data_IF_253211896781
#
_entry.id   IF_253211896781
#
_cell.length_a   1.000
_cell.length_b   1.000
_cell.length_c   1.000
_cell.angle_alpha   90.00
_cell.angle_beta   90.00
_cell.angle_gamma   90.00
#
_symmetry.space_group_name_H-M   'P 1'
#
loop_
_entity.id
_entity.type
_entity.pdbx_description
1 polymer ?
#
# COMPACT_ATOMS: atom_id res chain seq x y z
N UNK A 1 -18.96 -15.79 31.69
CA UNK A 1 -17.40 -15.27 31.48
C UNK A 1 -17.26 -16.57 30.14
N UNK A 2 -17.37 -16.58 28.94
CA UNK A 2 -16.70 -17.05 28.30
C UNK A 2 -15.06 -16.71 27.88
N UNK A 3 -14.35 -17.52 28.41
CA UNK A 3 -12.91 -17.71 28.12
C UNK A 3 -12.64 -17.65 26.88
N UNK A 4 -12.02 -16.74 26.13
CA UNK A 4 -11.40 -16.84 24.56
C UNK A 4 -10.67 -18.17 24.46
N UNK A 5 -10.75 -18.96 24.22
CA UNK A 5 -9.78 -19.90 23.35
C UNK A 5 -8.74 -19.60 23.02
N UNK A 6 -7.37 -19.12 23.71
CA UNK A 6 -6.53 -19.22 22.84
C UNK A 6 -5.52 -20.08 22.34
N UNK A 7 -5.37 -20.35 21.01
CA UNK A 7 -4.40 -21.61 20.62
C UNK A 7 -2.86 -20.95 20.76
N UNK A 8 -1.72 -21.29 21.24
CA UNK A 8 -0.38 -21.09 21.10
C UNK A 8 0.00 -22.05 20.04
N UNK A 9 0.59 -21.52 19.00
CA UNK A 9 0.94 -21.75 18.16
C UNK A 9 2.79 -21.51 17.48
N UNK A 10 3.06 -22.13 17.51
CA UNK A 10 5.03 -21.83 17.35
C UNK A 10 4.67 -21.82 15.50
N UNK A 11 5.31 -20.55 15.60
CA UNK A 11 5.43 -20.43 13.71
C UNK A 11 7.02 -20.14 13.48
N UNK A 12 7.56 -20.01 14.16
CA UNK A 12 9.73 -19.85 14.47
C UNK A 12 9.90 -20.40 12.89
N UNK A 13 9.08 -21.94 12.19
CA UNK A 13 10.23 -22.43 11.59
C UNK A 13 9.81 -21.92 9.98
N UNK A 14 8.83 -21.04 9.99
CA UNK A 14 8.16 -20.20 8.60
C UNK A 14 9.02 -18.89 8.82
N UNK A 15 9.52 -18.15 9.57
CA UNK A 15 10.10 -17.23 9.52
C UNK A 15 11.64 -17.33 9.12
N UNK A 16 12.23 -18.90 10.03
CA UNK A 16 13.68 -19.05 10.39
C UNK A 16 14.23 -19.97 8.59
N UNK A 17 13.28 -20.64 8.59
CA UNK A 17 13.62 -21.31 7.19
C UNK A 17 13.46 -21.44 5.50
N UNK A 18 14.00 -21.95 4.82
CA UNK A 18 13.64 -21.50 3.58
C UNK A 18 11.99 -22.35 3.13
N UNK A 19 11.21 -21.25 3.35
CA UNK A 19 9.61 -21.85 3.63
C UNK A 19 8.85 -21.41 2.30
N UNK A 20 8.40 -22.35 1.21
CA UNK A 20 7.73 -21.76 0.27
C UNK A 20 6.61 -20.61 0.58
N UNK A 21 6.71 -19.46 -0.37
CA UNK A 21 5.80 -18.61 0.15
C UNK A 21 6.26 -17.19 1.48
N UNK A 22 7.47 -18.17 1.74
CA UNK A 22 8.01 -16.85 2.50
C UNK A 22 9.65 -16.63 2.71
N UNK A 23 10.35 -16.98 1.37
CA UNK A 23 11.18 -16.81 0.61
C UNK A 23 11.05 -15.84 -0.23
N UNK A 24 12.24 -14.96 -0.06
CA UNK A 24 12.76 -13.99 -1.16
C UNK A 24 13.19 -14.29 -2.44
N UNK A 25 13.56 -15.30 -2.41
CA UNK A 25 14.85 -15.78 -3.13
C UNK A 25 13.72 -16.74 -5.04
N UNK A 26 13.58 -15.43 -5.94
CA UNK A 26 13.80 -16.29 -7.17
C UNK A 26 14.46 -17.46 -7.52
N UNK A 27 14.28 -18.48 -8.54
CA UNK A 27 15.09 -19.19 -9.59
C UNK A 27 16.12 -18.77 -10.43
N UNK A 28 16.11 -17.07 -10.72
CA UNK A 28 16.68 -16.08 -11.74
C UNK A 28 17.57 -16.09 -10.53
N UNK A 29 17.41 -15.52 -9.75
CA UNK A 29 18.56 -14.54 -8.46
C UNK A 29 19.40 -15.64 -7.81
N UNK A 30 18.70 -17.28 -7.35
CA UNK A 30 19.50 -18.47 -7.04
C UNK A 30 20.44 -18.93 -8.30
N UNK A 31 20.16 -18.61 -9.76
CA UNK A 31 20.76 -18.92 -10.76
C UNK A 31 22.40 -17.91 -10.79
N UNK A 32 21.79 -16.31 -10.93
CA UNK A 32 22.76 -15.33 -11.37
C UNK A 32 23.33 -15.30 -9.93
N UNK A 33 23.32 -15.58 -9.02
CA UNK A 33 24.51 -15.24 -7.97
C UNK A 33 25.07 -16.61 -7.47
N UNK A 34 24.00 -17.60 -8.00
CA UNK A 34 24.86 -18.79 -7.50
C UNK A 34 24.69 -19.13 -6.13
N UNK A 35 23.65 -19.10 -5.60
CA UNK A 35 22.68 -19.40 -4.26
C UNK A 35 22.80 -20.58 -3.90
N UNK A 36 23.04 -21.11 -2.31
CA UNK A 36 23.28 -22.44 -2.21
C UNK A 36 21.91 -22.52 -1.14
N UNK A 37 22.06 -23.33 -0.24
CA UNK A 37 21.07 -23.80 1.02
C UNK A 37 21.26 -22.48 2.13
N UNK A 38 20.23 -22.05 2.78
CA UNK A 38 19.72 -21.80 3.75
C UNK A 38 20.92 -21.87 4.86
N UNK A 39 21.57 -20.32 5.75
CA UNK A 39 22.68 -20.95 6.28
C UNK A 39 21.83 -20.82 7.75
N UNK A 40 21.09 -21.21 8.52
CA UNK A 40 20.29 -21.55 9.41
C UNK A 40 20.53 -20.33 10.64
N UNK A 41 22.03 -20.74 10.52
CA UNK A 41 23.24 -20.13 11.78
C UNK A 41 22.96 -18.92 11.68
N UNK A 42 22.91 -17.97 10.54
CA UNK A 42 22.65 -16.72 10.31
C UNK A 42 21.17 -15.89 9.89
N UNK A 43 20.04 -16.95 9.96
CA UNK A 43 18.76 -16.30 9.35
C UNK A 43 18.16 -16.46 10.76
N UNK A 44 17.32 -15.31 11.12
CA UNK A 44 16.73 -15.57 12.45
C UNK A 44 15.09 -14.11 12.19
N UNK A 45 14.36 -14.31 13.58
CA UNK A 45 13.31 -13.36 13.50
C UNK A 45 13.84 -11.74 13.83
N UNK A 46 13.62 -10.77 13.40
CA UNK A 46 14.44 -9.26 14.01
C UNK A 46 13.50 -8.95 14.77
N UNK A 47 12.18 -9.35 14.71
CA UNK A 47 11.50 -8.16 14.86
C UNK A 47 10.24 -8.14 14.69
N UNK A 48 9.24 -8.73 16.14
CA UNK A 48 7.96 -8.71 15.99
C UNK A 48 7.25 -7.78 16.52
N UNK A 49 6.12 -7.08 16.04
CA UNK A 49 5.20 -6.02 16.28
C UNK A 49 3.40 -6.43 16.10
N UNK A 50 2.99 -6.41 17.36
CA UNK A 50 1.72 -6.54 17.37
C UNK A 50 0.81 -5.25 17.62
N UNK A 51 -0.04 -4.83 16.51
CA UNK A 51 -1.31 -3.79 16.72
C UNK A 51 -2.66 -4.47 16.76
N UNK A 52 -3.60 -4.08 17.18
CA UNK A 52 -4.92 -4.47 17.42
C UNK A 52 -5.11 -5.25 16.09
N UNK A 53 -5.46 -5.17 14.75
CA UNK A 53 -5.48 -5.82 13.77
C UNK A 53 -4.91 -6.41 12.70
N UNK A 54 -3.41 -6.50 13.25
CA UNK A 54 -2.46 -7.40 12.35
C UNK A 54 -1.17 -7.34 13.27
N UNK A 55 -0.45 -7.95 12.61
CA UNK A 55 1.68 -8.28 13.56
C UNK A 55 2.36 -8.08 12.25
N UNK A 56 3.53 -7.54 12.39
CA UNK A 56 4.17 -7.13 11.57
C UNK A 56 5.69 -8.25 11.78
N UNK A 57 5.86 -9.00 11.17
CA UNK A 57 7.30 -10.02 11.23
C UNK A 57 8.23 -10.00 10.01
N UNK A 58 9.18 -8.58 10.77
CA UNK A 58 10.44 -8.52 10.25
C UNK A 58 11.43 -9.59 10.62
N UNK A 59 11.60 -10.51 9.53
CA UNK A 59 12.98 -11.71 9.34
C UNK A 59 14.04 -11.58 8.60
N UNK A 60 15.50 -12.22 8.87
CA UNK A 60 16.63 -12.11 7.70
C UNK A 60 17.17 -13.37 7.84
N UNK A 61 16.67 -13.83 6.24
CA UNK A 61 17.39 -15.00 5.58
C UNK A 61 18.60 -14.91 4.92
N UNK A 62 19.64 -15.61 5.25
CA UNK A 62 21.07 -15.48 5.09
C UNK A 62 21.40 -17.07 3.56
N UNK A 63 21.79 -16.77 2.92
CA UNK A 63 22.59 -17.87 2.05
C UNK A 63 23.83 -17.38 1.52
N UNK A 64 24.96 -18.52 1.71
CA UNK A 64 25.65 -18.72 0.82
C UNK A 64 25.31 -18.41 -1.23
N UNK A 65 26.34 -17.52 -1.67
CA UNK A 65 26.35 -17.14 -2.85
C UNK A 65 27.69 -16.83 -3.67
N UNK A 66 27.90 -17.82 -4.14
CA UNK A 66 29.71 -17.61 -4.63
C UNK A 66 29.69 -16.40 -6.10
N UNK A 67 28.04 -16.25 -6.44
CA UNK A 67 28.64 -14.96 -7.54
C UNK A 67 27.56 -13.16 -6.75
N UNK A 68 27.50 -13.34 -5.72
CA UNK A 68 27.19 -11.89 -5.08
C UNK A 68 27.61 -10.84 -5.86
N UNK A 69 26.50 -9.67 -5.75
CA UNK A 69 26.84 -8.58 -6.75
C UNK A 69 27.92 -7.89 -5.56
N UNK A 70 28.42 -7.11 -6.44
CA UNK A 70 29.07 -6.05 -5.55
C UNK A 70 30.03 -6.40 -4.55
N UNK A 71 30.53 -6.92 -4.60
CA UNK A 71 31.35 -7.23 -3.48
C UNK A 71 32.30 -8.48 -3.55
N UNK A 72 33.75 -8.08 -3.68
CA UNK A 72 35.28 -8.87 -3.73
C UNK A 72 35.40 -9.85 -2.55
N UNK A 73 34.48 -10.22 -1.67
CA UNK A 73 35.00 -10.38 -0.10
C UNK A 73 33.67 -10.82 0.26
N UNK A 74 32.50 -11.02 -0.33
CA UNK A 74 31.41 -11.73 0.07
C UNK A 74 30.94 -12.78 -0.61
N UNK A 75 30.90 -14.00 0.73
CA UNK A 75 30.42 -15.19 -0.51
C UNK A 75 29.31 -15.09 0.38
N UNK A 76 28.48 -14.39 0.61
CA UNK A 76 26.97 -14.56 1.08
C UNK A 76 25.87 -13.18 0.61
N UNK A 77 24.67 -14.25 0.61
CA UNK A 77 23.74 -12.42 0.49
C UNK A 77 22.41 -12.59 1.76
N UNK A 78 22.25 -11.64 2.63
CA UNK A 78 21.13 -11.72 3.21
C UNK A 78 19.92 -11.04 2.77
N UNK A 79 18.70 -11.48 2.83
CA UNK A 79 17.07 -10.74 2.52
C UNK A 79 16.42 -10.29 3.68
N UNK A 80 16.25 -9.03 4.21
CA UNK A 80 15.59 -8.34 4.90
C UNK A 80 14.45 -8.53 4.78
N UNK A 81 12.71 -9.63 4.91
CA UNK A 81 11.75 -9.44 4.67
C UNK A 81 10.87 -8.88 5.52
N UNK A 82 9.67 -8.47 5.41
CA UNK A 82 8.36 -8.45 6.32
C UNK A 82 7.31 -8.99 6.10
N UNK A 83 6.83 -9.90 6.53
CA UNK A 83 5.77 -9.93 6.89
C UNK A 83 4.10 -9.31 7.45
N UNK A 84 3.20 -9.35 6.63
CA UNK A 84 1.95 -9.03 7.79
C UNK A 84 0.50 -9.34 7.67
N UNK A 85 0.33 -10.13 9.01
CA UNK A 85 -0.49 -11.51 9.34
C UNK A 85 -1.97 -10.12 9.96
N UNK A 86 -2.56 -9.83 9.02
CA UNK A 86 -4.44 -9.10 8.67
C UNK A 86 -4.68 -9.85 9.24
N UNK A 87 -5.62 -9.54 10.27
CA UNK A 87 -7.20 -9.84 10.88
C UNK A 87 -7.63 -9.59 9.78
N UNK A 88 -8.84 -10.15 8.93
CA UNK A 88 -9.54 -9.69 7.74
C UNK A 88 -11.14 -9.45 8.81
N UNK A 89 -12.12 -8.47 8.12
CA UNK A 89 -12.83 -8.53 9.04
C UNK A 89 -14.19 -9.78 8.98
N UNK A 90 -14.47 -9.59 9.98
CA UNK A 90 -15.52 -10.11 10.64
C UNK A 90 -16.61 -10.91 9.45
N UNK A 91 -17.35 -9.98 8.87
CA UNK A 91 -18.51 -9.96 7.95
C UNK A 91 -17.60 -9.05 6.56
N UNK A 92 -17.26 -10.16 5.87
CA UNK A 92 -17.00 -9.60 4.39
C UNK A 92 -18.09 -7.91 3.81
N UNK A 93 -17.58 -7.35 3.04
CA UNK A 93 -18.41 -6.42 2.12
C UNK A 93 -18.89 -7.52 0.96
N UNK A 94 -19.99 -6.69 0.70
CA UNK A 94 -20.71 -7.65 -0.61
C UNK A 94 -19.24 -7.11 -1.92
N UNK A 95 -19.46 -8.83 -2.44
CA UNK A 95 -18.31 -8.40 -3.40
C UNK A 95 -19.23 -7.67 -4.57
N UNK A 96 -18.02 -7.31 -5.69
CA UNK A 96 -18.64 -6.93 -7.26
C UNK A 96 -18.03 -7.49 -7.90
N UNK A 97 -18.85 -7.84 -9.01
CA UNK A 97 -17.58 -8.28 -10.57
C UNK A 97 -17.44 -7.46 -11.22
N UNK A 98 -15.97 -7.63 -11.47
CA UNK A 98 -15.47 -6.78 -12.52
C UNK A 98 -16.49 -6.21 -13.72
N UNK A 99 -17.02 -5.12 -14.66
CA UNK A 99 -17.43 -5.02 -15.52
C UNK A 99 -15.60 -4.73 -16.82
N UNK A 100 -15.86 -5.16 -17.68
CA UNK A 100 -14.74 -5.15 -18.86
C UNK A 100 -14.62 -3.74 -19.55
N UNK A 101 -15.64 -2.96 -19.18
CA UNK A 101 -15.95 -1.35 -19.74
C UNK A 101 -15.46 -0.62 -18.62
N UNK A 102 -15.09 -1.11 -17.82
CA UNK A 102 -14.49 -0.02 -16.55
C UNK A 102 -12.97 -0.67 -16.15
N UNK A 103 -11.97 0.05 -16.00
CA UNK A 103 -10.82 -0.43 -15.92
C UNK A 103 -10.57 -0.28 -14.22
N UNK A 104 -11.15 -1.36 -13.27
CA UNK A 104 -10.91 -1.52 -12.11
C UNK A 104 -9.55 -2.21 -11.72
N UNK A 105 -8.95 -2.19 -10.56
CA UNK A 105 -8.33 -2.99 -9.69
C UNK A 105 -8.51 -3.96 -9.43
N UNK A 106 -8.66 -5.62 -9.58
CA UNK A 106 -9.21 -6.42 -9.26
C UNK A 106 -8.25 -7.49 -8.79
N UNK A 107 -9.23 -8.40 -7.81
CA UNK A 107 -8.80 -9.67 -7.54
C UNK A 107 -9.35 -10.97 -8.77
N UNK A 108 -8.40 -11.67 -9.42
CA UNK A 108 -8.80 -13.15 -9.42
C UNK A 108 -9.22 -14.53 -8.83
N UNK A 109 -10.22 -14.77 -9.07
CA UNK A 109 -11.07 -16.12 -8.58
C UNK A 109 -11.23 -17.31 -9.18
N UNK A 110 -10.97 -18.52 -8.81
CA UNK A 110 -11.53 -19.48 -9.39
C UNK A 110 -12.79 -20.16 -8.54
N UNK A 111 -14.00 -20.21 -9.60
CA UNK A 111 -14.80 -21.16 -9.11
C UNK A 111 -14.82 -22.69 -8.96
N UNK A 112 -13.87 -23.59 -7.72
CA UNK A 112 -14.29 -24.82 -8.06
C UNK A 112 -15.44 -25.41 -7.07
N UNK A 113 -16.49 -25.09 -7.18
CA UNK A 113 -17.48 -25.17 -6.72
C UNK A 113 -18.83 -25.70 -7.76
N UNK A 114 -18.17 -25.28 -9.12
CA UNK A 114 -18.60 -25.06 -10.11
C UNK A 114 -18.89 -26.91 -10.73
N UNK A 115 -19.83 -27.23 -11.39
CA UNK A 115 -20.20 -28.50 -12.00
C UNK A 115 -19.71 -28.45 -13.42
N UNK A 116 -19.30 -27.55 -13.96
CA UNK A 116 -19.05 -27.01 -15.18
C UNK A 116 -17.79 -27.84 -15.49
N UNK A 117 -17.47 -28.41 -16.73
CA UNK A 117 -16.24 -29.12 -17.43
C UNK A 117 -14.59 -28.55 -16.93
N UNK A 118 -15.00 -27.01 -16.61
CA UNK A 118 -13.81 -26.25 -15.96
C UNK A 118 -14.14 -25.57 -14.89
N UNK A 119 -13.37 -25.07 -14.29
CA UNK A 119 -13.24 -23.96 -13.27
C UNK A 119 -13.28 -22.68 -13.71
N UNK A 120 -13.99 -22.05 -13.91
CA UNK A 120 -14.36 -20.46 -14.55
C UNK A 120 -13.22 -19.77 -13.57
N UNK A 121 -13.03 -18.72 -14.24
CA UNK A 121 -12.45 -17.50 -13.29
C UNK A 121 -13.36 -16.31 -13.63
N UNK A 122 -13.40 -15.95 -12.24
CA UNK A 122 -14.04 -14.53 -12.04
C UNK A 122 -13.17 -13.45 -11.86
N UNK A 123 -13.64 -12.24 -11.98
CA UNK A 123 -13.16 -10.63 -11.20
C UNK A 123 -13.72 -10.36 -9.95
N UNK A 124 -13.35 -9.80 -9.11
CA UNK A 124 -13.93 -8.97 -8.29
C UNK A 124 -13.31 -7.51 -7.71
N UNK A 125 -13.91 -6.47 -7.74
CA UNK A 125 -13.38 -5.13 -7.95
C UNK A 125 -12.87 -4.94 -6.87
N UNK A 126 -11.41 -4.27 -6.87
CA UNK A 126 -11.02 -3.72 -5.45
C UNK A 126 -11.67 -1.91 -5.46
N UNK A 127 -12.27 -2.30 -4.05
CA UNK A 127 -12.89 -0.68 -3.70
C UNK A 127 -12.99 -0.48 -2.09
N UNK A 128 -13.20 0.67 -1.78
CA UNK A 128 -13.23 1.29 -0.51
C UNK A 128 -14.38 0.52 0.05
N UNK A 129 -15.23 0.65 1.01
CA UNK A 129 -16.45 0.00 1.77
C UNK A 129 -16.95 1.49 2.12
N UNK A 130 -18.09 1.48 1.51
CA UNK A 130 -18.60 3.04 1.42
C UNK A 130 -19.59 2.24 2.03
N UNK A 131 -20.07 2.96 3.63
CA UNK A 131 -21.86 2.37 3.96
C UNK A 131 -22.76 3.85 4.29
N UNK A 132 -23.73 3.86 3.62
CA UNK A 132 -24.53 5.48 3.92
C UNK A 132 -24.47 5.61 5.54
N UNK A 133 -24.30 6.48 6.53
CA UNK A 133 -24.99 6.95 7.46
C UNK A 133 -26.42 6.91 7.76
N UNK A 134 -27.24 7.87 6.89
CA UNK A 134 -28.54 7.72 6.69
C UNK A 134 -29.43 7.10 5.44
N UNK A 135 -29.53 5.71 5.19
CA UNK A 135 -29.52 4.87 4.13
C UNK A 135 -31.05 5.69 3.68
N UNK A 136 -32.03 6.22 4.38
CA UNK A 136 -33.36 6.31 3.77
C UNK A 136 -32.75 7.74 3.02
N UNK A 137 -32.05 8.52 3.28
CA UNK A 137 -31.99 9.84 2.44
C UNK A 137 -30.89 9.80 1.33
N UNK A 138 -29.69 8.70 1.45
CA UNK A 138 -28.79 8.10 0.45
C UNK A 138 -30.20 7.84 -0.38
N UNK A 139 -30.72 6.91 -0.15
CA UNK A 139 -31.93 6.61 -1.16
C UNK A 139 -33.12 7.29 -1.61
N UNK A 140 -33.12 8.35 -0.90
CA UNK A 140 -33.65 9.91 -2.01
C UNK A 140 -32.81 10.46 -2.52
N UNK A 141 -31.78 9.83 -2.77
CA UNK A 141 -30.25 10.68 -3.87
C UNK A 141 -30.10 11.57 -3.08
N UNK A 142 -29.85 12.01 -2.10
CA UNK A 142 -29.55 13.22 -1.02
C UNK A 142 -27.82 12.75 -0.77
N UNK A 143 -26.83 13.55 -0.60
CA UNK A 143 -25.43 13.69 -0.19
C UNK A 143 -25.56 13.61 1.52
N UNK A 144 -25.35 12.71 1.77
CA UNK A 144 -24.88 11.85 2.84
C UNK A 144 -23.73 11.58 3.13
N UNK A 145 -22.97 11.36 4.53
CA UNK A 145 -22.02 10.70 5.29
C UNK A 145 -21.52 9.49 5.16
N UNK A 146 -20.30 8.82 4.60
CA UNK A 146 -20.46 7.24 5.11
C UNK A 146 -20.08 7.22 6.52
N UNK A 147 -20.11 6.11 7.37
CA UNK A 147 -20.41 5.44 8.45
C UNK A 147 -18.79 5.62 8.89
N UNK A 148 -17.70 5.37 8.06
CA UNK A 148 -16.81 5.42 8.10
C UNK A 148 -15.69 6.19 6.79
N UNK A 149 -15.31 6.99 6.97
CA UNK A 149 -14.80 7.84 5.62
C UNK A 149 -13.58 7.38 5.31
N UNK A 150 -12.68 7.16 3.97
CA UNK A 150 -11.47 7.09 3.68
C UNK A 150 -10.65 8.18 4.39
N UNK A 151 -9.60 7.91 5.09
CA UNK A 151 -9.06 8.85 5.39
C UNK A 151 -7.13 8.46 5.81
N UNK A 152 -6.35 9.39 5.02
CA UNK A 152 -5.06 9.06 4.49
C UNK A 152 -4.10 10.29 5.56
N UNK A 153 -3.51 9.54 6.50
CA UNK A 153 -2.68 10.12 7.21
C UNK A 153 -1.18 10.69 6.40
N UNK A 154 -0.69 11.69 6.41
CA UNK A 154 0.83 11.96 6.13
C UNK A 154 1.72 11.31 7.13
N UNK A 155 2.76 10.94 6.15
CA UNK A 155 3.83 10.54 7.09
C UNK A 155 4.50 12.06 7.82
N UNK A 156 4.84 11.79 9.33
CA UNK A 156 5.73 12.53 9.85
C UNK A 156 6.66 13.50 8.87
N UNK A 157 7.67 12.46 8.08
CA UNK A 157 9.01 12.62 7.65
C UNK A 157 8.46 13.68 6.05
N UNK A 158 7.09 13.94 6.02
CA UNK A 158 6.84 14.68 5.04
C UNK A 158 6.69 16.57 5.46
N UNK A 159 7.61 16.65 4.49
CA UNK A 159 8.57 18.18 4.61
C UNK A 159 7.15 19.07 4.51
N UNK A 160 6.89 19.93 5.15
CA UNK A 160 5.83 20.93 5.65
C UNK A 160 5.33 21.77 4.60
N UNK A 161 6.62 22.21 3.57
CA UNK A 161 5.82 22.86 2.32
C UNK A 161 4.91 22.20 1.25
N UNK A 162 4.99 20.83 1.76
CA UNK A 162 4.66 20.14 0.60
C UNK A 162 3.13 19.28 0.96
N UNK A 163 3.02 19.25 2.43
CA UNK A 163 1.82 18.72 3.24
C UNK A 163 0.82 19.29 2.29
N UNK A 164 0.45 20.98 1.91
CA UNK A 164 -0.70 21.40 1.29
C UNK A 164 -1.13 21.03 0.28
N UNK A 165 0.32 20.22 -0.81
CA UNK A 165 -0.52 19.60 -2.11
C UNK A 165 -0.54 18.23 -1.97
N UNK A 166 -0.04 17.64 -0.68
CA UNK A 166 -0.22 15.85 -1.35
C UNK A 166 -2.01 16.22 -0.05
N UNK A 167 -2.31 16.74 0.61
CA UNK A 167 -3.69 16.82 0.88
C UNK A 167 -4.61 17.37 0.03
N UNK A 168 -4.77 17.79 -0.42
CA UNK A 168 -5.09 18.37 -1.86
C UNK A 168 -5.24 17.68 -2.78
N UNK A 169 -4.54 16.50 -2.78
CA UNK A 169 -4.04 15.53 -4.32
C UNK A 169 -4.67 13.72 -3.74
N UNK A 170 -5.24 14.22 -2.13
CA UNK A 170 -6.29 13.17 -1.82
C UNK A 170 -7.27 13.71 -1.54
N UNK A 171 -7.51 14.87 -1.69
CA UNK A 171 -8.87 15.50 -1.36
C UNK A 171 -9.89 16.46 -2.80
N UNK A 172 -9.01 15.96 -3.65
CA UNK A 172 -9.54 16.27 -5.27
C UNK A 172 -10.42 14.54 -5.55
N UNK A 173 -10.47 13.36 -4.93
CA UNK A 173 -11.29 12.68 -4.65
C UNK A 173 -12.96 12.91 -4.19
N UNK A 174 -12.85 13.65 -3.58
CA UNK A 174 -14.58 14.30 -3.05
C UNK A 174 -15.47 14.48 -3.84
N UNK A 175 -15.16 14.99 -5.27
CA UNK A 175 -16.12 15.54 -6.25
C UNK A 175 -16.44 14.34 -6.59
N UNK A 176 -15.68 13.16 -7.26
CA UNK A 176 -15.82 11.66 -7.20
C UNK A 176 -17.29 11.48 -6.52
N UNK A 177 -16.80 11.06 -5.02
CA UNK A 177 -17.35 10.32 -3.76
C UNK A 177 -18.89 11.55 -3.89
N UNK A 178 -18.57 12.54 -3.96
CA UNK A 178 -19.88 13.18 -4.14
C UNK A 178 -21.15 13.15 -5.37
N UNK A 179 -20.32 12.58 -5.99
CA UNK A 179 -21.65 12.15 -7.17
C UNK A 179 -22.05 11.11 -6.91
N UNK A 180 -21.24 9.95 -6.62
CA UNK A 180 -21.51 8.82 -5.90
C UNK A 180 -22.59 8.95 -4.67
N UNK A 181 -23.12 9.89 -4.05
CA UNK A 181 -23.91 10.43 -3.20
C UNK A 181 -23.14 10.57 -1.78
N UNK A 182 -21.80 10.55 -1.67
CA UNK A 182 -20.94 10.75 -0.37
C UNK A 182 -20.43 12.25 -0.47
N UNK A 183 -20.91 12.53 1.19
CA UNK A 183 -19.69 13.92 1.27
C UNK A 183 -19.06 13.35 2.37
N UNK A 184 -17.91 14.47 2.34
CA UNK A 184 -16.69 13.60 3.21
C UNK A 184 -16.15 12.12 3.29
N UNK A 185 -16.58 11.41 2.20
CA UNK A 185 -15.52 10.18 1.85
C UNK A 185 -14.69 10.24 2.05
N UNK A 186 -14.00 11.02 1.75
CA UNK A 186 -12.10 10.58 1.90
C UNK A 186 -11.15 12.27 2.55
N UNK A 187 -10.59 12.12 3.61
CA UNK A 187 -10.00 13.12 4.46
C UNK A 187 -8.81 12.96 4.31
N UNK A 188 -8.22 13.90 4.12
CA UNK A 188 -6.06 13.98 4.53
C UNK A 188 -5.90 14.99 5.65
N UNK A 189 -5.52 13.85 6.79
CA UNK A 189 -4.79 14.78 8.00
C UNK A 189 -3.32 14.38 8.07
N UNK A 190 -2.81 15.20 9.08
CA UNK A 190 -1.34 15.45 9.57
C UNK A 190 -1.26 14.36 10.11
N UNK A 191 -0.18 13.72 10.54
CA UNK A 191 0.20 12.65 11.54
C UNK A 191 -0.60 12.88 12.82
N UNK A 192 -1.07 11.97 13.31
CA UNK A 192 -1.54 12.60 15.09
C UNK A 192 0.04 13.01 16.13
N UNK A 193 -0.41 13.79 16.91
CA UNK A 193 1.04 14.08 17.83
C UNK A 193 0.90 12.52 18.46
N UNK A 194 2.26 12.51 19.36
CA UNK A 194 2.36 11.44 20.60
C UNK A 194 1.08 11.59 22.08
N UNK A 195 0.98 12.79 21.65
CA UNK A 195 0.02 12.74 22.73
C UNK A 195 -1.25 12.73 22.19
N UNK A 196 -2.19 12.99 21.32
CA UNK A 196 -3.10 12.71 20.52
C UNK A 196 -3.32 11.16 20.51
N UNK A 197 -2.03 10.50 20.24
CA UNK A 197 -1.80 8.96 19.16
C UNK A 197 -0.87 8.32 19.31
N UNK A 198 0.01 8.00 21.01
CA UNK A 198 0.84 7.81 21.04
C UNK A 198 1.58 6.46 20.46
N UNK A 199 0.41 5.71 20.18
CA UNK A 199 0.67 4.35 19.35
C UNK A 199 0.67 4.42 18.05
N UNK A 200 0.51 5.50 17.41
CA UNK A 200 -0.02 5.63 15.57
C UNK A 200 1.81 5.39 14.90
N UNK A 201 1.22 4.30 14.52
CA UNK A 201 2.35 3.82 13.48
C UNK A 201 1.79 3.52 12.11
N UNK A 202 2.56 4.00 11.06
CA UNK A 202 2.58 3.71 10.05
C UNK A 202 2.66 1.80 9.00
N UNK A 203 2.76 1.12 10.36
CA UNK A 203 2.75 -0.95 10.09
C UNK A 203 1.59 -1.14 10.66
N UNK A 204 0.49 -0.01 10.97
CA UNK A 204 -0.51 -0.68 11.77
C UNK A 204 -1.45 -0.41 11.23
N UNK A 205 -2.53 -1.68 10.24
CA UNK A 205 -3.45 -1.46 9.28
C UNK A 205 -4.46 -0.63 9.27
N UNK A 206 -4.94 0.06 10.81
CA UNK A 206 -5.91 0.87 11.15
C UNK A 206 -5.51 2.00 9.83
N UNK A 207 -4.24 2.32 9.73
CA UNK A 207 -4.17 4.10 9.21
C UNK A 207 -3.68 3.79 7.84
N UNK A 208 -4.20 4.47 6.53
CA UNK A 208 -3.75 4.27 5.30
C UNK A 208 -2.41 5.69 5.48
N UNK A 209 -1.40 5.70 5.11
CA UNK A 209 -0.41 6.64 5.21
C UNK A 209 0.42 6.93 3.53
N UNK A 210 0.33 8.13 3.53
CA UNK A 210 1.23 8.62 2.46
C UNK A 210 2.71 8.77 3.10
N UNK A 211 3.53 7.56 2.29
CA UNK A 211 4.68 7.75 3.06
C UNK A 211 5.43 8.36 2.31
N UNK A 212 6.75 9.45 2.72
CA UNK A 212 8.01 10.32 2.27
C UNK A 212 8.91 9.61 2.21
N UNK A 213 10.02 8.84 1.29
CA UNK A 213 10.69 7.92 1.64
C UNK A 213 11.80 8.35 1.00
N UNK A 214 12.78 8.44 1.68
CA UNK A 214 14.32 8.99 1.20
C UNK A 214 14.82 7.54 -0.07
N UNK A 215 14.81 7.70 -0.93
CA UNK A 215 15.40 6.42 -1.72
C UNK A 215 15.89 7.32 -3.23
N UNK A 216 16.72 6.91 -3.83
CA UNK A 216 17.13 7.02 -4.93
C UNK A 216 16.25 6.65 -6.72
N UNK A 217 15.18 5.88 -5.88
CA UNK A 217 13.88 5.64 -6.73
C UNK A 217 13.36 7.13 -7.17
N UNK A 218 12.86 6.58 -8.23
CA UNK A 218 12.36 8.09 -8.94
C UNK A 218 10.64 7.45 -9.12
N UNK A 219 9.99 7.39 -8.32
CA UNK A 219 8.15 6.93 -8.61
C UNK A 219 7.62 7.32 -7.27
N UNK A 220 6.21 6.87 -7.56
CA UNK A 220 5.54 6.95 -6.40
C UNK A 220 4.54 5.56 -6.73
N UNK A 221 3.92 4.65 -5.66
CA UNK A 221 3.31 3.35 -5.89
C UNK A 221 1.81 3.62 -4.73
N UNK A 222 0.98 3.31 -4.95
CA UNK A 222 0.14 3.01 -3.98
C UNK A 222 -0.48 1.71 -4.07
N UNK A 223 0.04 0.70 -2.94
CA UNK A 223 -0.27 -0.64 -3.05
C UNK A 223 -1.81 -0.51 -1.91
N UNK A 224 -2.47 -2.02 -2.30
CA UNK A 224 -3.60 -1.83 -1.23
C UNK A 224 -3.67 -3.07 -0.73
N UNK A 225 -4.18 -3.21 0.90
CA UNK A 225 -4.36 -4.29 1.32
C UNK A 225 -5.91 -4.57 0.94
N UNK A 226 -6.22 -6.17 0.36
CA UNK A 226 -7.71 -5.86 0.30
C UNK A 226 -7.84 -7.59 0.87
N UNK A 227 -9.24 -7.47 1.24
CA UNK A 227 -9.93 -8.47 1.71
C UNK A 227 -10.23 -9.74 0.05
N UNK A 228 -9.28 -10.76 0.50
CA UNK A 228 -9.61 -11.60 -1.03
C UNK A 228 -10.87 -12.08 -1.31
N UNK A 229 -12.15 -12.39 0.22
CA UNK A 229 -13.31 -12.95 -0.14
C UNK A 229 -13.86 -11.72 -1.00
N UNK A 230 -13.95 -10.56 -0.87
CA UNK A 230 -14.62 -8.97 -1.01
C UNK A 230 -14.29 -8.33 -1.84
N UNK A 231 -12.86 -8.07 -1.92
CA UNK A 231 -12.19 -7.16 -2.78
C UNK A 231 -12.64 -5.77 -2.48
N UNK A 232 -12.69 -5.65 -0.50
CA UNK A 232 -12.56 -4.31 0.17
C UNK A 232 -11.06 -4.13 0.12
N UNK A 233 -10.80 -2.78 0.20
CA UNK A 233 -9.60 -2.16 1.02
C UNK A 233 -9.52 -1.93 1.88
N UNK A 234 -8.79 -2.59 2.49
CA UNK A 234 -8.65 -2.34 4.14
C UNK A 234 -7.83 -1.11 4.21
N UNK A 235 -6.53 -1.01 3.57
CA UNK A 235 -5.81 -0.27 3.99
C UNK A 235 -5.02 0.11 2.32
N UNK A 236 -4.61 1.37 3.01
CA UNK A 236 -3.89 1.88 1.20
C UNK A 236 -2.58 2.68 1.65
N UNK A 237 -1.33 1.96 1.95
CA UNK A 237 -0.51 2.87 1.66
C UNK A 237 -0.07 3.69 0.15
N UNK A 238 0.55 4.58 0.23
CA UNK A 238 1.26 5.74 -0.98
C UNK A 238 2.57 5.84 -0.51
N UNK A 239 3.32 4.80 -1.20
CA UNK A 239 4.59 5.08 -1.31
C UNK A 239 5.10 6.66 -1.83
N UNK A 240 5.92 7.25 -1.27
CA UNK A 240 6.02 8.69 -2.63
C UNK A 240 7.81 8.28 -2.17
N UNK A 241 8.15 8.52 -3.09
CA UNK A 241 10.18 8.40 -2.88
C UNK A 241 10.12 9.79 -3.54
N UNK A 242 11.14 10.37 -2.64
CA UNK A 242 11.93 11.28 -2.54
C UNK A 242 12.53 12.21 -4.52
N UNK A 243 13.65 10.86 -4.76
CA UNK A 243 13.71 11.59 -5.79
C UNK A 243 12.85 11.22 -7.27
N UNK A 244 11.65 11.08 -6.69
CA UNK A 244 10.54 11.26 -8.02
C UNK A 244 10.64 12.74 -8.44
N UNK A 245 10.59 14.10 -7.42
CA UNK A 245 10.67 15.31 -7.72
C UNK A 245 11.90 15.62 -8.79
N UNK A 246 12.74 15.04 -8.90
CA UNK A 246 13.61 15.22 -10.05
C UNK A 246 13.27 14.77 -11.38
N UNK A 247 12.33 14.03 -11.40
CA UNK A 247 11.47 13.08 -13.00
C UNK A 247 10.83 14.39 -13.02
N UNK A 248 9.55 15.10 -12.31
CA UNK A 248 8.91 16.09 -12.92
C UNK A 248 9.71 16.98 -13.48
N UNK A 249 10.55 17.57 -12.62
CA UNK A 249 10.94 19.03 -13.11
C UNK A 249 11.81 18.45 -14.59
N UNK A 250 12.50 17.64 -14.61
CA UNK A 250 12.86 17.20 -15.96
C UNK A 250 12.15 16.98 -17.08
N UNK A 251 10.92 16.07 -16.77
CA UNK A 251 9.56 15.86 -17.72
C UNK A 251 8.78 17.14 -18.06
N UNK A 252 8.81 18.12 -17.13
CA UNK A 252 8.41 19.86 -17.07
C UNK A 252 9.07 20.52 -18.52
N UNK A 253 10.13 20.57 -18.28
CA UNK A 253 11.02 21.14 -18.96
C UNK A 253 11.03 20.38 -20.23
N UNK A 254 11.23 19.11 -20.67
CA UNK A 254 11.34 18.81 -21.72
C UNK A 254 10.07 18.77 -22.14
N UNK A 255 8.50 18.45 -21.64
CA UNK A 255 7.57 18.20 -21.99
C UNK A 255 7.12 19.50 -22.75
N UNK A 256 6.93 19.98 -22.19
CA UNK A 256 6.21 21.56 -22.31
C UNK A 256 7.10 23.12 -21.80
N UNK A 257 8.78 22.95 -21.40
CA UNK A 257 8.91 24.09 -22.07
C UNK A 257 8.79 24.80 -22.99
N UNK A 258 8.19 24.26 -24.21
CA UNK A 258 8.07 25.25 -25.87
C UNK A 258 7.09 25.68 -25.82
N UNK A 259 5.70 25.42 -24.86
CA UNK A 259 4.50 25.79 -24.70
C UNK A 259 4.49 26.97 -23.39
N UNK A 260 5.10 26.76 -22.02
CA UNK A 260 5.05 26.79 -20.56
C UNK A 260 6.56 27.55 -20.66
N UNK A 261 6.47 29.27 -20.15
CA UNK A 261 7.48 29.65 -19.61
C UNK A 261 8.54 29.33 -18.56
N UNK A 262 7.72 29.14 -17.61
CA UNK A 262 7.68 28.49 -16.04
C UNK A 262 8.28 27.44 -16.02
N UNK A 263 8.31 26.65 -17.29
CA UNK A 263 8.95 24.84 -17.28
C UNK A 263 10.27 25.13 -18.26
N UNK A 264 10.76 26.55 -18.36
CA UNK A 264 12.27 26.51 -19.65
C UNK A 264 13.49 26.71 -18.43
N UNK A 265 13.24 26.11 -17.22
CA UNK A 265 14.26 26.57 -16.20
C UNK A 265 14.30 25.24 -15.31
N UNK A 266 15.70 24.83 -15.22
CA UNK A 266 15.21 23.95 -13.63
C UNK A 266 15.32 24.25 -12.47
N UNK A 267 14.99 25.06 -12.75
CA UNK A 267 14.79 26.21 -11.10
C UNK A 267 12.95 26.21 -11.07
N UNK A 268 12.54 25.03 -11.43
CA UNK A 268 11.05 25.10 -11.42
C UNK A 268 10.83 26.07 -9.78
N UNK A 269 9.09 26.99 -10.24
CA UNK A 269 8.67 27.59 -9.13
C UNK A 269 8.55 26.27 -7.92
N UNK A 270 8.42 26.18 -7.00
CA UNK A 270 7.58 25.43 -6.00
C UNK A 270 6.62 25.07 -6.06
N UNK A 271 5.60 26.00 -6.81
CA UNK A 271 4.27 26.03 -6.74
C UNK A 271 3.79 25.06 -7.77
N UNK A 272 4.52 25.27 -9.16
CA UNK A 272 4.61 24.30 -10.15
C UNK A 272 4.73 22.80 -9.61
N UNK A 273 6.14 22.27 -8.74
CA UNK A 273 6.19 21.48 -8.44
C UNK A 273 5.38 20.61 -7.84
N UNK A 274 4.62 21.59 -6.65
CA UNK A 274 3.75 21.24 -5.65
C UNK A 274 2.14 20.77 -6.85
N UNK A 275 1.89 21.35 -7.38
CA UNK A 275 1.14 21.11 -8.09
C UNK A 275 1.13 19.72 -9.16
N UNK A 276 2.18 19.39 -9.46
CA UNK A 276 2.44 18.32 -10.26
C UNK A 276 2.59 17.40 -9.27
N UNK A 277 3.10 17.25 -7.88
CA UNK A 277 3.00 16.44 -6.75
C UNK A 277 1.98 16.28 -6.61
N UNK A 278 0.88 17.27 -6.21
CA UNK A 278 -1.03 16.73 -6.32
C UNK A 278 -1.50 16.24 -6.76
N UNK A 279 -1.28 16.45 -8.58
CA UNK A 279 -1.85 15.31 -9.45
C UNK A 279 -1.59 13.78 -9.20
N UNK A 280 -0.16 13.78 -9.29
CA UNK A 280 0.43 12.39 -8.82
C UNK A 280 -0.25 11.67 -7.34
N UNK A 281 -0.12 12.56 -6.05
CA UNK A 281 -1.13 12.22 -4.95
C UNK A 281 -2.28 11.57 -5.55
N UNK A 282 -3.47 12.39 -6.17
CA UNK A 282 -4.22 11.93 -6.37
C UNK A 282 -4.56 10.60 -7.48
N UNK A 283 -3.69 10.42 -8.57
CA UNK A 283 -3.41 9.15 -9.22
C UNK A 283 -3.27 7.98 -8.16
N UNK A 284 -2.50 8.08 -7.36
CA UNK A 284 -1.88 7.26 -6.64
C UNK A 284 -2.72 6.41 -5.27
N UNK A 285 -3.88 7.38 -5.29
CA UNK A 285 -4.94 7.65 -4.12
C UNK A 285 -6.17 6.46 -5.17
N UNK A 286 -6.18 6.84 -6.29
CA UNK A 286 -7.67 6.36 -6.89
C UNK A 286 -7.11 5.03 -7.28
#
# INVERSE_FOLDING_TARGET
NSEEEFHLVDVSDFFSKDSPGFNAVGETEKKNYKIGSLDSKRSFIDRVKSFPRNTEITHTLTYPAAAAPRSNRSETLSFQLNHSIIALPEKPMKSRTVDHRVGWFSLEQYNYSSEALKSDNYRIASRWKLEPKDKEAYARGELVEPIQPIVFYLDPATPMKWRPYFKKGIEDWKGPFEKAGFKNAIVAKDPPTKEEDPDFSPEDVRYSVVRYVASTTRNATGPSVKDPRSGEIIESDVIWYHNHLRSYRNRYLLETGAANEKARTLNTPEEEIGEMMRRVIAHEVG
#
